data_IF_067654277113
#
_entry.id   IF_067654277113
#
_cell.length_a   1.000
_cell.length_b   1.000
_cell.length_c   1.000
_cell.angle_alpha   90.00
_cell.angle_beta   90.00
_cell.angle_gamma   90.00
#
_symmetry.space_group_name_H-M   'P 1'
#
loop_
_entity.id
_entity.type
_entity.pdbx_description
1 polymer ?
#
# COMPACT_ATOMS: atom_id res chain seq x y z
N UNK A 1 22.37 -5.79 15.04
CA UNK A 1 21.53 -5.84 14.73
C UNK A 1 20.55 -4.28 13.76
N UNK A 2 20.17 -4.89 13.49
CA UNK A 2 19.31 -3.93 12.45
C UNK A 2 18.25 -3.31 13.36
N UNK A 3 17.53 -2.90 13.62
CA UNK A 3 16.99 -2.35 13.83
C UNK A 3 15.94 -1.43 12.63
N UNK A 4 15.06 -2.99 11.98
CA UNK A 4 14.47 -2.28 11.11
C UNK A 4 13.61 -2.48 11.50
N UNK A 5 12.71 -1.26 10.77
CA UNK A 5 10.95 -0.84 11.39
C UNK A 5 10.32 -1.09 10.34
N UNK A 6 10.78 -2.11 9.47
CA UNK A 6 10.04 -2.66 8.12
C UNK A 6 8.83 -3.70 8.94
N UNK A 7 7.56 -3.25 8.46
CA UNK A 7 6.22 -3.90 8.83
C UNK A 7 6.14 -4.17 7.48
N UNK A 8 5.07 -5.57 7.55
CA UNK A 8 4.18 -5.37 6.56
C UNK A 8 3.01 -5.91 6.79
N UNK A 9 1.85 -5.27 6.05
CA UNK A 9 0.69 -4.58 6.21
C UNK A 9 -0.20 -5.18 4.96
N UNK A 10 -1.18 -5.62 4.77
CA UNK A 10 -2.02 -5.83 4.34
C UNK A 10 -3.25 -4.98 4.28
N UNK A 11 -3.38 -4.80 3.26
CA UNK A 11 -4.74 -3.61 2.79
C UNK A 11 -5.74 -3.63 2.00
N UNK A 12 -7.38 -3.44 2.01
CA UNK A 12 -8.27 -3.70 1.22
C UNK A 12 -7.85 -2.52 -0.26
N UNK A 13 -8.29 -2.85 -0.96
CA UNK A 13 -8.28 -1.58 -1.93
C UNK A 13 -9.39 -1.24 -2.71
N UNK A 14 -10.04 -0.24 -2.57
CA UNK A 14 -11.32 -0.36 -3.66
C UNK A 14 -10.77 0.79 -4.58
N UNK A 15 -11.84 0.44 -5.94
CA UNK A 15 -12.17 1.21 -6.96
C UNK A 15 -11.17 0.27 -7.96
N UNK A 16 -10.77 -1.00 -8.53
CA UNK A 16 -10.00 -1.77 -8.80
C UNK A 16 -11.11 -2.43 -9.77
N UNK A 17 -11.28 -1.95 -11.36
CA UNK A 17 -12.52 -2.82 -11.95
C UNK A 17 -11.46 -3.26 -12.87
N UNK A 18 -10.19 -3.34 -12.88
CA UNK A 18 -9.73 -4.21 -14.09
C UNK A 18 -7.91 -4.01 -13.47
N UNK A 19 -7.52 -5.58 -14.22
CA UNK A 19 -6.26 -5.73 -13.86
C UNK A 19 -5.03 -4.74 -14.04
N UNK A 20 -5.26 -3.94 -15.11
CA UNK A 20 -4.49 -3.19 -14.86
C UNK A 20 -4.35 -2.06 -13.68
N UNK A 21 -5.92 -2.20 -13.27
CA UNK A 21 -5.66 -0.84 -12.09
C UNK A 21 -5.11 -1.74 -10.81
N UNK A 22 -4.69 -2.79 -10.70
CA UNK A 22 -4.13 -3.52 -9.60
C UNK A 22 -2.80 -2.96 -9.94
N UNK A 23 -2.14 -2.96 -11.26
CA UNK A 23 -0.42 -2.63 -11.46
C UNK A 23 -0.14 -1.14 -11.50
N UNK A 24 -1.15 -0.21 -11.44
CA UNK A 24 -1.14 1.04 -11.51
C UNK A 24 -1.29 1.53 -10.10
N UNK A 25 -2.22 0.41 -8.66
CA UNK A 25 -1.98 0.96 -7.48
C UNK A 25 -0.46 0.60 -7.10
N UNK A 26 -0.11 -0.67 -7.59
CA UNK A 26 1.06 -1.51 -7.33
C UNK A 26 2.53 -0.49 -7.12
N UNK A 27 2.54 0.08 -8.97
CA UNK A 27 3.49 0.99 -9.19
C UNK A 27 3.26 1.91 -8.07
N UNK A 28 2.20 2.70 -7.86
CA UNK A 28 2.10 3.95 -7.12
C UNK A 28 2.44 3.70 -5.31
N UNK A 29 2.35 2.63 -5.04
CA UNK A 29 2.59 2.20 -3.66
C UNK A 29 4.40 2.09 -3.57
N UNK A 30 4.74 1.23 -4.45
CA UNK A 30 6.23 1.12 -4.70
C UNK A 30 7.20 2.20 -4.50
N UNK A 31 6.30 3.40 -5.30
CA UNK A 31 7.08 4.76 -5.31
C UNK A 31 7.51 5.72 -4.08
N UNK A 32 6.37 5.71 -3.01
CA UNK A 32 6.46 5.55 -1.64
C UNK A 32 7.87 5.76 -1.57
N UNK A 33 8.02 6.66 -0.50
CA UNK A 33 9.41 6.88 0.43
C UNK A 33 8.75 5.65 1.28
N UNK A 34 9.64 5.15 1.71
CA UNK A 34 9.79 4.06 2.95
C UNK A 34 9.22 2.93 2.54
N UNK A 35 8.62 2.98 1.34
CA UNK A 35 8.06 1.54 0.98
C UNK A 35 9.11 0.71 0.08
N UNK A 36 9.32 -0.35 1.11
CA UNK A 36 10.09 -1.76 0.45
C UNK A 36 9.67 -1.97 -0.10
N UNK A 37 8.56 -2.67 -0.65
CA UNK A 37 7.98 -3.42 -1.58
C UNK A 37 6.52 -3.16 -1.52
N UNK A 38 5.81 -3.33 -2.59
CA UNK A 38 4.40 -3.09 -2.53
C UNK A 38 4.29 -4.38 -3.38
N UNK A 39 2.81 -4.78 -3.44
CA UNK A 39 2.08 -6.18 -4.34
C UNK A 39 0.69 -6.09 -3.78
N UNK A 40 0.08 -6.12 -5.04
CA UNK A 40 -1.42 -5.71 -5.18
C UNK A 40 -1.82 -7.14 -5.81
N UNK A 41 -2.75 -7.69 -5.25
CA UNK A 41 -3.41 -8.91 -5.74
C UNK A 41 -4.82 -8.12 -6.42
N UNK A 42 -4.97 -8.37 -7.32
CA UNK A 42 -6.29 -8.05 -7.94
C UNK A 42 -7.45 -8.91 -7.76
N UNK A 43 -7.31 -10.49 -7.55
CA UNK A 43 -8.40 -11.15 -7.60
C UNK A 43 -9.08 -11.04 -6.05
N UNK A 44 -8.05 -10.53 -4.83
CA UNK A 44 -8.74 -10.48 -3.34
C UNK A 44 -8.93 -8.88 -3.27
N UNK A 45 -8.30 -8.03 -4.10
CA UNK A 45 -8.26 -6.97 -4.28
C UNK A 45 -7.32 -6.12 -2.76
N UNK A 46 -6.32 -6.67 -2.63
CA UNK A 46 -5.66 -6.72 -1.20
C UNK A 46 -4.20 -6.28 -2.01
N UNK A 47 -3.76 -5.20 -1.03
CA UNK A 47 -2.58 -4.72 -1.14
C UNK A 47 -1.61 -5.04 0.19
N UNK A 48 -0.62 -5.92 -0.27
CA UNK A 48 0.58 -6.19 1.16
C UNK A 48 1.51 -5.18 0.77
N UNK A 49 1.96 -4.36 1.76
CA UNK A 49 3.27 -3.31 1.25
C UNK A 49 4.30 -3.70 2.49
N UNK A 50 5.06 -3.88 1.99
CA UNK A 50 6.33 -3.40 3.36
C UNK A 50 6.82 -2.49 3.19
N UNK A 51 7.07 -1.87 4.43
CA UNK A 51 7.43 -0.36 4.90
C UNK A 51 8.31 0.07 6.12
N UNK A 52 8.47 1.07 6.05
CA UNK A 52 9.56 1.09 6.97
C UNK A 52 8.58 2.05 7.80
N UNK A 53 8.30 2.15 8.96
CA UNK A 53 7.40 2.74 9.98
C UNK A 53 7.92 4.25 10.34
N UNK A 54 8.77 4.48 10.32
CA UNK A 54 9.53 5.67 10.33
C UNK A 54 9.63 6.48 9.27
N UNK A 55 10.06 5.84 8.26
CA UNK A 55 9.76 6.96 6.89
C UNK A 55 8.15 7.22 6.05
N UNK A 56 7.29 6.08 6.46
CA UNK A 56 6.17 5.75 5.86
C UNK A 56 5.09 5.72 6.52
N UNK A 57 3.85 5.87 6.69
CA UNK A 57 2.91 5.34 7.37
C UNK A 57 1.79 4.59 6.42
N UNK A 58 0.91 4.14 7.20
CA UNK A 58 -0.11 4.02 6.19
C UNK A 58 -0.97 4.86 6.01
N UNK A 59 -1.32 5.60 6.28
CA UNK A 59 -1.79 7.44 5.94
C UNK A 59 -1.16 7.63 4.97
N UNK A 60 -0.01 7.73 4.70
CA UNK A 60 0.98 8.20 3.84
C UNK A 60 0.81 7.23 2.41
N UNK A 61 0.12 5.35 2.67
CA UNK A 61 0.02 4.88 1.86
C UNK A 61 -1.35 5.15 0.93
N UNK A 62 -2.44 5.29 2.04
CA UNK A 62 -3.57 5.61 1.88
C UNK A 62 -3.55 7.07 0.69
N UNK A 63 -3.08 8.13 1.24
CA UNK A 63 -3.13 8.98 0.15
C UNK A 63 -2.53 9.16 -1.23
N UNK A 64 -1.40 8.50 -1.24
CA UNK A 64 -0.78 8.20 -2.79
C UNK A 64 -2.04 7.20 -3.16
N UNK A 65 -2.69 6.34 -2.79
CA UNK A 65 -3.48 5.43 -3.72
C UNK A 65 -4.66 6.32 -3.69
N UNK A 66 -5.13 7.34 -3.34
CA UNK A 66 -6.27 8.25 -3.69
C UNK A 66 -5.43 8.92 -4.42
N UNK A 67 -4.59 9.24 -4.30
CA UNK A 67 -4.12 10.15 -5.36
C UNK A 67 -4.19 9.60 -6.85
N UNK A 68 -4.13 8.53 -6.98
CA UNK A 68 -4.18 7.89 -8.19
C UNK A 68 -5.71 7.43 -8.53
N UNK A 69 -6.75 7.98 -7.62
CA UNK A 69 -8.09 7.63 -8.15
C UNK A 69 -8.77 6.59 -7.96
N UNK A 70 -7.87 5.81 -6.37
CA UNK A 70 -8.46 4.35 -5.77
C UNK A 70 -8.51 5.11 -4.05
N UNK A 71 -9.01 3.70 -3.73
CA UNK A 71 -8.59 3.84 -2.36
C UNK A 71 -8.09 3.11 -1.39
N UNK A 72 -7.49 2.93 -0.17
CA UNK A 72 -6.69 2.19 0.22
C UNK A 72 -7.80 2.10 2.13
N UNK A 73 -8.11 1.24 2.31
CA UNK A 73 -8.52 0.83 3.29
C UNK A 73 -7.91 0.68 4.94
N UNK A 74 -7.16 1.51 5.57
CA UNK A 74 -6.50 1.32 6.33
C UNK A 74 -7.41 0.67 7.88
N UNK A 75 -6.56 -0.76 8.26
CA UNK A 75 -7.25 -0.60 9.85
C UNK A 75 -6.84 0.08 11.01
N UNK A 76 -7.69 0.69 11.72
CA UNK A 76 -6.74 1.44 13.11
C UNK A 76 -7.60 0.65 14.10
N UNK A 77 -6.20 -0.08 14.68
CA UNK A 77 -6.64 -0.17 15.67
C UNK A 77 -7.21 0.02 16.94
N UNK A 78 -7.25 0.81 17.60
CA UNK A 78 -7.26 0.93 18.44
C UNK A 78 -7.22 0.71 19.48
#
# INVERSE_FOLDING_TARGET
MANKSIVQETFPVLGMSCASCSARVEKTLNHQSGVQKATVNYASAMATVEYDTRDCSPEALQQAVQNAGYDLLIKQDE
#
